data_IF_979129293545
#
_entry.id   IF_979129293545
#
_cell.length_a   1.000
_cell.length_b   1.000
_cell.length_c   1.000
_cell.angle_alpha   90.00
_cell.angle_beta   90.00
_cell.angle_gamma   90.00
#
_symmetry.space_group_name_H-M   'P 1'
#
loop_
_entity.id
_entity.type
_entity.pdbx_description
1 polymer ?
#
# COMPACT_ATOMS: atom_id res chain seq x y z
N UNK A 1 9.67 26.41 -4.34
CA UNK A 1 8.71 26.61 -5.64
C UNK A 1 7.54 26.17 -5.60
N UNK A 2 6.92 26.41 -6.21
CA UNK A 2 5.15 26.17 -6.29
C UNK A 2 4.65 25.19 -6.24
N UNK A 3 5.42 23.97 -7.15
CA UNK A 3 5.36 22.55 -7.19
C UNK A 3 5.56 22.24 -5.25
N UNK A 4 6.68 22.41 -4.64
CA UNK A 4 6.70 21.92 -3.94
C UNK A 4 5.42 22.43 -2.89
N UNK A 5 4.97 23.83 -2.55
CA UNK A 5 4.31 24.46 -2.04
C UNK A 5 2.25 23.93 -2.33
N UNK A 6 2.58 23.17 -3.46
CA UNK A 6 0.93 22.97 -4.25
C UNK A 6 1.16 21.61 -3.37
N UNK A 7 2.43 20.74 -3.71
CA UNK A 7 1.96 19.11 -2.95
C UNK A 7 1.97 19.04 -1.43
N UNK A 8 2.57 20.22 -0.48
CA UNK A 8 2.47 20.11 0.83
C UNK A 8 1.19 20.86 0.72
N UNK A 9 0.11 21.84 0.07
CA UNK A 9 -1.15 21.94 0.18
C UNK A 9 -2.25 20.94 -0.06
N UNK A 10 -2.20 20.21 -0.98
CA UNK A 10 -2.92 19.18 -1.24
C UNK A 10 -3.09 18.40 -0.08
N UNK A 11 -1.73 18.01 0.51
CA UNK A 11 -1.45 16.72 1.15
C UNK A 11 -2.51 17.15 2.34
N UNK A 12 -2.15 18.95 2.49
CA UNK A 12 -2.64 18.73 4.04
C UNK A 12 -4.09 18.81 3.80
N UNK A 13 -4.95 18.90 2.76
CA UNK A 13 -6.30 18.85 2.64
C UNK A 13 -7.35 17.55 2.45
N UNK A 14 -6.21 16.64 1.96
CA UNK A 14 -6.33 15.35 2.26
C UNK A 14 -6.87 15.24 4.02
N UNK A 15 -8.09 14.60 4.23
CA UNK A 15 -8.54 13.77 5.21
C UNK A 15 -7.94 12.56 5.88
N UNK A 16 -7.79 12.37 7.11
CA UNK A 16 -7.18 10.55 7.53
C UNK A 16 -8.34 9.53 6.72
N UNK A 17 -9.31 9.89 6.65
CA UNK A 17 -10.66 9.19 6.10
C UNK A 17 -10.29 8.61 4.80
N UNK A 18 -9.71 9.92 3.65
CA UNK A 18 -9.69 9.68 2.71
C UNK A 18 -8.11 8.93 2.58
N UNK A 19 -7.49 8.99 3.14
CA UNK A 19 -5.91 8.48 3.11
C UNK A 19 -6.07 7.12 3.18
N UNK A 20 -6.58 6.87 4.21
CA UNK A 20 -7.06 5.39 4.78
C UNK A 20 -7.44 5.07 3.02
N UNK A 21 -8.94 5.30 2.84
CA UNK A 21 -9.25 5.08 1.59
C UNK A 21 -8.21 4.44 0.56
N UNK A 22 -7.09 5.40 0.12
CA UNK A 22 -5.90 5.58 -0.90
C UNK A 22 -4.77 4.65 -0.53
N UNK A 23 -5.00 4.59 0.49
CA UNK A 23 -4.54 3.25 1.01
C UNK A 23 -4.86 1.77 1.22
N UNK A 24 -6.00 1.64 1.43
CA UNK A 24 -6.96 0.36 1.18
C UNK A 24 -6.78 0.08 -0.10
N UNK A 25 -7.11 1.26 -1.38
CA UNK A 25 -6.81 0.85 -2.66
C UNK A 25 -5.55 -0.04 -2.85
N UNK A 26 -4.55 0.86 -2.27
CA UNK A 26 -3.25 0.54 -2.55
C UNK A 26 -3.40 -0.58 -2.22
N UNK A 27 -3.80 -1.10 -0.99
CA UNK A 27 -3.14 -2.83 -0.62
C UNK A 27 -4.33 -4.05 -1.32
N UNK A 28 -5.01 -2.85 -1.90
CA UNK A 28 -5.80 -4.37 -2.58
C UNK A 28 -5.18 -4.09 -3.77
N UNK A 29 -4.82 -3.55 -4.45
CA UNK A 29 -3.73 -3.93 -5.85
C UNK A 29 -2.54 -4.60 -6.25
N UNK A 30 -1.98 -4.44 -4.39
CA UNK A 30 -0.91 -5.10 -4.21
C UNK A 30 -1.18 -6.85 -3.95
N UNK A 31 -2.15 -6.91 -3.27
CA UNK A 31 -2.69 -8.07 -2.97
C UNK A 31 -3.21 -8.61 -4.45
N UNK A 32 -3.66 -8.28 -5.11
CA UNK A 32 -3.69 -8.46 -6.61
C UNK A 32 -2.84 -9.08 -7.65
N UNK A 33 -1.78 -7.98 -7.61
CA UNK A 33 -0.19 -8.23 -7.76
C UNK A 33 0.21 -9.77 -7.25
N UNK A 34 0.29 -9.69 -6.31
CA UNK A 34 0.93 -10.95 -5.50
C UNK A 34 -0.21 -12.38 -5.77
N UNK A 35 -1.28 -12.27 -6.03
CA UNK A 35 -1.63 -13.30 -6.57
C UNK A 35 -1.34 -13.51 -7.52
N UNK A 36 -0.93 -12.95 -8.57
CA UNK A 36 -0.11 -12.92 -10.23
C UNK A 36 1.03 -13.72 -10.28
N UNK A 37 1.62 -12.93 -9.43
CA UNK A 37 3.12 -13.83 -9.09
C UNK A 37 3.00 -15.71 -8.76
N UNK A 38 1.96 -15.55 -7.87
CA UNK A 38 1.85 -16.63 -6.96
C UNK A 38 1.30 -17.77 -8.20
N UNK A 39 0.29 -16.71 -9.49
CA UNK A 39 0.20 -18.15 -10.26
C UNK A 39 1.46 -18.38 -11.33
N UNK A 40 1.98 -17.51 -11.62
CA UNK A 40 3.34 -17.57 -12.52
C UNK A 40 4.26 -18.61 -11.76
N UNK A 41 4.39 -18.51 -10.64
CA UNK A 41 5.43 -19.44 -9.30
C UNK A 41 5.02 -20.52 -9.50
N UNK A 42 3.83 -21.12 -8.90
CA UNK A 42 3.17 -22.26 -8.77
C UNK A 42 2.18 -22.66 -10.02
N UNK A 43 1.74 -21.86 -10.33
CA UNK A 43 0.52 -22.44 -11.55
C UNK A 43 1.51 -22.76 -13.04
N UNK A 44 2.74 -21.93 -13.12
CA UNK A 44 3.14 -22.24 -14.34
C UNK A 44 4.43 -22.74 -14.00
N UNK A 45 4.92 -23.38 -12.40
CA UNK A 45 6.32 -23.85 -12.10
C UNK A 45 7.05 -22.99 -12.68
N UNK A 46 7.06 -21.64 -13.02
CA UNK A 46 8.22 -20.62 -13.33
C UNK A 46 8.90 -20.14 -12.60
N UNK A 47 10.07 -20.45 -11.98
CA UNK A 47 11.13 -20.24 -11.21
C UNK A 47 12.21 -19.29 -11.48
N UNK A 48 12.43 -17.83 -10.53
CA UNK A 48 13.36 -16.93 -11.56
C UNK A 48 13.28 -16.36 -10.01
N UNK A 49 15.20 -15.79 -9.76
CA UNK A 49 15.13 -15.04 -8.74
C UNK A 49 15.05 -13.66 -8.54
N UNK A 50 14.77 -13.00 -10.05
CA UNK A 50 14.50 -11.95 -9.88
C UNK A 50 12.48 -12.00 -9.59
N UNK A 51 12.03 -12.82 -9.89
CA UNK A 51 10.19 -12.92 -9.71
C UNK A 51 10.17 -13.00 -8.34
N UNK A 52 11.40 -14.54 -7.31
CA UNK A 52 10.91 -14.41 -6.00
C UNK A 52 11.34 -12.88 -5.22
N UNK A 53 12.25 -12.44 -5.64
CA UNK A 53 12.87 -10.85 -5.52
C UNK A 53 11.59 -10.18 -5.34
N UNK A 54 10.74 -9.76 -6.43
CA UNK A 54 10.11 -8.74 -6.06
C UNK A 54 8.91 -9.42 -5.71
N UNK A 55 8.76 -10.70 -5.56
CA UNK A 55 7.59 -11.06 -5.04
C UNK A 55 8.14 -10.99 -3.23
N UNK A 56 9.13 -11.14 -2.78
CA UNK A 56 9.13 -10.46 -1.55
C UNK A 56 9.33 -9.17 -0.84
N UNK A 57 9.89 -8.65 -1.89
CA UNK A 57 9.82 -6.96 -1.78
C UNK A 57 7.99 -6.79 -1.57
N UNK A 58 7.47 -7.37 -2.73
CA UNK A 58 6.20 -6.88 -2.42
C UNK A 58 4.84 -7.03 -1.27
N UNK A 59 5.57 -8.46 -0.62
CA UNK A 59 5.18 -8.86 0.29
C UNK A 59 5.25 -7.99 1.79
N UNK A 60 6.15 -7.71 1.96
CA UNK A 60 7.14 -6.09 2.66
C UNK A 60 5.83 -5.32 2.26
N UNK A 61 5.76 -3.98 1.03
CA UNK A 61 5.00 -3.35 1.20
C UNK A 61 3.91 -3.67 1.77
N UNK A 62 3.18 -4.71 1.24
CA UNK A 62 1.77 -5.10 1.59
C UNK A 62 1.76 -5.12 3.09
N UNK A 63 3.01 -5.46 3.97
CA UNK A 63 2.87 -5.36 5.56
C UNK A 63 2.83 -3.70 5.85
N UNK A 64 3.96 -2.74 5.32
CA UNK A 64 3.58 -1.75 5.72
C UNK A 64 2.57 -1.08 5.59
N UNK A 65 1.93 -1.48 4.58
CA UNK A 65 0.56 -0.34 3.78
C UNK A 65 -0.50 -0.81 5.23
N UNK A 66 -0.41 -2.03 5.62
CA UNK A 66 -1.17 -2.76 5.95
C UNK A 66 -1.24 -2.11 7.61
N UNK A 67 0.21 -1.64 8.18
CA UNK A 67 0.65 -1.56 9.58
C UNK A 67 -0.20 0.36 9.46
N UNK A 68 0.24 1.11 8.07
CA UNK A 68 -0.14 2.52 8.22
C UNK A 68 -1.89 2.82 8.14
N UNK A 69 -2.90 1.64 8.15
CA UNK A 69 -3.93 1.35 7.55
C UNK A 69 -4.43 1.25 8.71
N UNK A 70 -3.80 0.37 9.59
CA UNK A 70 -4.28 0.18 11.10
C UNK A 70 -3.95 1.82 12.23
N UNK A 71 -2.54 2.47 11.66
CA UNK A 71 -1.96 3.07 12.22
C UNK A 71 -3.16 4.72 11.99
N UNK A 72 -3.58 4.83 10.89
CA UNK A 72 -4.42 6.02 10.54
C UNK A 72 -5.79 5.61 11.07
N UNK A 73 -5.93 4.60 11.56
CA UNK A 73 -7.39 4.17 11.83
C UNK A 73 -6.98 4.13 13.53
N UNK A 74 -6.65 4.09 14.12
CA UNK A 74 -6.29 4.31 15.78
C UNK A 74 -5.98 6.04 15.74
N UNK A 75 -5.83 6.40 15.40
CA UNK A 75 -5.90 7.51 14.91
C UNK A 75 -6.80 8.45 15.25
N UNK A 76 -7.67 8.04 14.12
CA UNK A 76 -8.91 8.55 13.92
C UNK A 76 -9.98 8.62 15.10
N UNK A 77 -9.76 7.29 15.85
CA UNK A 77 -10.48 6.69 16.74
C UNK A 77 -10.12 7.94 17.79
N UNK A 78 -8.95 7.68 17.96
CA UNK A 78 -8.43 8.96 19.07
C UNK A 78 -8.86 10.38 19.06
N UNK A 79 -9.22 10.84 17.80
CA UNK A 79 -10.09 12.46 17.37
C UNK A 79 -11.32 12.24 17.72
N UNK A 80 -11.51 11.39 17.73
CA UNK A 80 -13.15 11.43 17.88
C UNK A 80 -13.72 11.71 19.26
N UNK A 81 -12.70 11.55 20.64
CA UNK A 81 -13.09 11.72 21.59
C UNK A 81 -13.26 13.82 22.04
#
# INVERSE_FOLDING_TARGET
TSVGANVREAKSSISKKELIKYYAIALKSANETDFWFEVITKGYDYKSESIEYCWGELKQIEKVIAKIILTLKANLSETKV
#
